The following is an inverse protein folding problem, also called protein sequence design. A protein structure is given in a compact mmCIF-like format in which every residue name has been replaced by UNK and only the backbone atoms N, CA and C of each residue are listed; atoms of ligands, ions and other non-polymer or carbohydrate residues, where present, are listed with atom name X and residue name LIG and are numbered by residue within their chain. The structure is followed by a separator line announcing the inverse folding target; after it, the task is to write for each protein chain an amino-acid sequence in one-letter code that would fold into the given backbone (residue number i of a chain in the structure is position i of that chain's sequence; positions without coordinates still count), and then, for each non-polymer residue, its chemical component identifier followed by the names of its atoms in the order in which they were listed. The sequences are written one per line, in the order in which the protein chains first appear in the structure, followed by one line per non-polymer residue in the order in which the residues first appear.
data_IF_801367430183
#
_entry.id   IF_801367430183
#
_cell.length_a   1.000
_cell.length_b   1.000
_cell.length_c   1.000
_cell.angle_alpha   90.00
_cell.angle_beta   90.00
_cell.angle_gamma   90.00
#
_symmetry.space_group_name_H-M   'P 1'
#
loop_
_entity.id
_entity.type
_entity.pdbx_description
1 polymer ?
#
# COMPACT_ATOMS: atom_id res chain seq x y z
N UNK A 1 -54.33 28.11 28.14
CA UNK A 1 -52.69 28.01 28.60
C UNK A 1 -52.42 26.92 27.89
N UNK A 2 -51.87 27.49 26.28
CA UNK A 2 -50.78 27.91 25.87
C UNK A 2 -48.87 27.40 26.13
N UNK A 3 -48.54 27.58 24.76
CA UNK A 3 -47.47 26.95 24.27
C UNK A 3 -47.57 25.38 23.81
N UNK A 4 -46.74 25.32 22.89
CA UNK A 4 -46.23 25.99 21.68
C UNK A 4 -45.07 24.81 20.95
N UNK A 5 -45.08 24.56 19.42
CA UNK A 5 -43.29 24.05 20.01
C UNK A 5 -44.02 23.58 18.20
N UNK A 6 -43.63 23.93 17.03
CA UNK A 6 -43.12 23.36 15.62
C UNK A 6 -41.73 22.93 15.62
N UNK A 7 -41.87 21.92 15.60
CA UNK A 7 -40.38 21.22 14.97
C UNK A 7 -40.40 20.45 13.20
N UNK A 8 -39.92 21.56 12.87
CA UNK A 8 -39.40 21.09 11.31
C UNK A 8 -37.47 20.30 10.97
N UNK A 9 -37.80 19.39 10.20
CA UNK A 9 -36.31 19.13 9.71
C UNK A 9 -35.26 17.96 10.63
N UNK A 10 -35.12 16.98 10.14
CA UNK A 10 -34.16 16.72 9.62
C UNK A 10 -33.91 15.79 8.66
N UNK A 11 -33.99 15.49 7.41
CA UNK A 11 -33.95 14.45 6.48
C UNK A 11 -32.60 14.20 6.34
N UNK A 12 -31.87 13.68 6.57
CA UNK A 12 -30.55 14.00 6.84
C UNK A 12 -30.14 13.07 5.56
N UNK A 13 -29.69 13.30 4.92
CA UNK A 13 -29.34 13.09 3.38
C UNK A 13 -27.94 12.93 3.46
N UNK A 14 -27.35 11.30 3.84
CA UNK A 14 -25.95 10.62 3.91
C UNK A 14 -25.30 11.59 2.54
N UNK A 15 -23.83 12.15 3.77
CA UNK A 15 -23.23 12.71 2.62
C UNK A 15 -22.92 11.22 1.69
N UNK A 16 -23.31 11.92 0.34
CA UNK A 16 -22.07 11.36 -1.00
C UNK A 16 -20.89 11.67 -0.41
N UNK A 17 -20.59 10.30 -0.61
CA UNK A 17 -18.77 9.76 -0.53
C UNK A 17 -18.07 11.11 -1.45
N UNK A 18 -17.44 12.04 -0.91
CA UNK A 18 -17.07 13.49 -1.46
C UNK A 18 -16.02 12.03 -2.41
N UNK A 19 -16.23 12.40 -3.28
CA UNK A 19 -14.96 11.85 -4.51
C UNK A 19 -14.20 13.26 -4.53
N UNK A 20 -12.77 12.89 -3.55
CA UNK A 20 -12.03 14.05 -3.90
C UNK A 20 -11.61 14.00 -4.91
N UNK A 21 -12.16 15.60 -6.34
CA UNK A 21 -12.18 15.84 -6.76
C UNK A 21 -9.74 15.75 -7.35
N UNK A 22 -9.23 14.94 -7.84
CA UNK A 22 -7.89 15.29 -7.93
C UNK A 22 -8.11 15.80 -8.74
N UNK A 23 -7.19 17.28 -8.73
CA UNK A 23 -6.72 18.22 -9.50
C UNK A 23 -5.78 17.71 -10.70
N UNK A 24 -6.54 17.56 -12.37
CA UNK A 24 -5.33 17.12 -13.04
C UNK A 24 -5.33 15.66 -13.57
N UNK A 25 -6.52 15.78 -14.46
CA UNK A 25 -6.30 14.56 -15.71
C UNK A 25 -5.57 15.15 -16.54
N UNK A 26 -4.28 15.61 -16.64
CA UNK A 26 -3.44 16.19 -17.45
C UNK A 26 -3.73 15.06 -18.77
N UNK A 27 -4.11 15.82 -20.25
CA UNK A 27 -3.94 14.95 -21.48
C UNK A 27 -2.73 14.21 -21.78
N UNK A 28 -2.69 12.98 -22.35
CA UNK A 28 -1.44 12.36 -23.12
C UNK A 28 -0.63 12.87 -23.47
N UNK A 29 -0.67 14.14 -24.36
CA UNK A 29 0.32 15.20 -25.35
C UNK A 29 0.74 15.89 -24.31
N UNK A 30 0.02 16.24 -23.13
CA UNK A 30 0.72 17.03 -22.25
C UNK A 30 1.70 16.49 -21.08
N UNK A 31 1.15 15.14 -20.62
CA UNK A 31 1.87 13.88 -20.28
C UNK A 31 3.04 13.69 -20.87
N UNK A 32 3.49 13.47 -22.26
CA UNK A 32 4.90 13.52 -23.24
C UNK A 32 5.46 14.32 -22.81
N UNK A 33 4.92 15.72 -22.62
CA UNK A 33 6.15 16.65 -22.71
C UNK A 33 6.29 17.06 -21.43
N UNK A 34 5.87 16.72 -20.37
CA UNK A 34 6.43 16.85 -18.83
C UNK A 34 7.29 15.79 -18.92
N UNK A 35 7.01 14.28 -19.03
CA UNK A 35 7.68 13.48 -19.07
C UNK A 35 9.33 13.94 -19.72
N UNK A 36 9.37 14.33 -20.92
CA UNK A 36 10.62 14.75 -21.78
C UNK A 36 11.09 15.31 -20.98
N UNK A 37 10.88 16.65 -20.24
CA UNK A 37 11.18 17.41 -19.27
C UNK A 37 12.30 17.26 -18.66
N UNK A 38 11.16 16.15 -17.67
CA UNK A 38 12.07 15.69 -16.83
C UNK A 38 12.97 14.60 -16.82
N UNK A 39 12.92 13.95 -18.26
CA UNK A 39 14.04 12.43 -18.45
C UNK A 39 14.92 13.46 -18.83
N UNK A 40 14.90 14.34 -19.89
CA UNK A 40 16.03 15.24 -19.97
C UNK A 40 16.84 15.81 -19.36
N UNK A 41 16.12 16.28 -17.78
CA UNK A 41 17.02 16.65 -16.78
C UNK A 41 17.50 16.11 -15.91
N UNK A 42 16.88 14.45 -15.67
CA UNK A 42 17.38 13.80 -14.98
C UNK A 42 18.56 13.34 -15.66
N UNK A 43 18.91 13.36 -16.90
CA UNK A 43 19.73 12.53 -17.68
C UNK A 43 20.70 13.64 -17.85
N UNK A 44 20.51 14.77 -17.97
CA UNK A 44 21.57 16.05 -17.62
C UNK A 44 22.21 16.19 -17.00
N UNK A 45 21.41 16.02 -15.56
CA UNK A 45 21.86 16.96 -14.38
C UNK A 45 22.16 15.19 -12.71
N UNK A 46 21.85 14.18 -13.34
CA UNK A 46 21.87 13.12 -12.68
C UNK A 46 23.33 12.21 -13.62
N UNK A 47 24.21 11.85 -12.87
CA UNK A 47 25.70 10.81 -13.27
C UNK A 47 25.03 9.75 -14.15
N UNK A 48 25.20 9.54 -15.55
CA UNK A 48 24.23 9.14 -16.11
C UNK A 48 24.54 7.58 -16.41
N UNK A 49 25.55 7.40 -16.01
CA UNK A 49 25.89 5.79 -15.67
C UNK A 49 25.11 4.99 -14.75
N UNK A 50 24.93 5.54 -13.51
CA UNK A 50 24.32 4.73 -12.65
C UNK A 50 22.89 5.05 -12.45
N UNK A 51 22.52 5.86 -13.59
CA UNK A 51 21.03 6.18 -13.91
C UNK A 51 20.31 5.59 -14.74
N UNK A 52 20.70 5.33 -15.91
CA UNK A 52 20.68 4.92 -17.13
C UNK A 52 20.59 3.50 -16.91
N UNK A 53 21.65 2.86 -16.06
CA UNK A 53 21.76 1.33 -15.85
C UNK A 53 20.62 0.42 -15.30
N UNK A 54 20.60 1.10 -14.09
CA UNK A 54 19.83 1.11 -13.05
C UNK A 54 18.28 0.76 -13.39
N UNK A 55 17.32 1.70 -14.24
CA UNK A 55 16.34 2.49 -14.41
C UNK A 55 15.69 0.95 -15.76
N UNK A 56 14.76 0.31 -15.42
CA UNK A 56 13.92 -0.51 -16.21
C UNK A 56 12.84 -0.18 -17.19
N UNK A 57 12.04 0.92 -16.41
CA UNK A 57 10.58 1.17 -17.15
C UNK A 57 10.46 2.72 -16.57
N UNK A 58 9.60 3.44 -17.29
CA UNK A 58 9.27 4.94 -16.75
C UNK A 58 7.77 4.85 -16.69
N UNK A 59 6.98 4.53 -16.15
CA UNK A 59 5.44 4.55 -16.29
C UNK A 59 4.59 6.42 -15.61
N UNK A 60 3.29 6.65 -15.95
CA UNK A 60 2.42 6.99 -15.57
C UNK A 60 1.75 6.92 -14.13
N UNK A 61 2.00 7.13 -13.31
CA UNK A 61 0.82 7.25 -12.22
C UNK A 61 -0.39 7.74 -12.57
N UNK A 62 -1.58 7.29 -11.72
CA UNK A 62 -3.08 7.54 -11.71
C UNK A 62 -2.81 9.60 -11.32
N UNK A 63 -2.27 9.41 -10.30
CA UNK A 63 -2.61 10.96 -10.13
C UNK A 63 -1.32 12.06 -11.16
N UNK A 64 -0.98 11.53 -12.19
CA UNK A 64 -0.03 12.43 -12.79
C UNK A 64 1.12 12.18 -12.87
N UNK A 65 1.77 11.54 -12.11
CA UNK A 65 3.22 11.80 -11.38
C UNK A 65 3.74 10.69 -12.27
N UNK A 66 5.01 10.36 -12.65
CA UNK A 66 6.22 9.75 -12.90
C UNK A 66 6.75 8.98 -11.64
N UNK A 67 6.64 7.53 -12.59
CA UNK A 67 7.33 6.46 -11.62
C UNK A 67 8.41 6.34 -12.33
N UNK A 68 9.70 6.11 -11.83
CA UNK A 68 10.61 5.27 -11.99
C UNK A 68 10.82 3.64 -11.41
N UNK A 69 10.82 2.52 -12.28
CA UNK A 69 10.83 1.28 -11.85
C UNK A 69 12.40 0.73 -12.35
N UNK A 70 12.83 0.57 -10.83
CA UNK A 70 14.63 0.10 -11.44
C UNK A 70 14.19 -1.53 -11.35
N UNK A 71 15.71 -1.78 -11.55
CA UNK A 71 15.84 -3.49 -12.04
C UNK A 71 15.83 -4.13 -10.62
N UNK A 72 15.80 -5.40 -10.62
CA UNK A 72 15.94 -5.84 -9.37
C UNK A 72 17.39 -6.19 -8.36
N UNK A 73 18.44 -5.60 -9.47
CA UNK A 73 19.75 -5.12 -8.85
C UNK A 73 19.73 -4.11 -8.36
N UNK A 74 19.26 -3.14 -8.74
CA UNK A 74 19.23 -1.83 -8.12
C UNK A 74 18.66 -1.53 -7.44
N UNK A 75 18.24 -2.50 -6.19
CA UNK A 75 16.75 -2.10 -5.06
C UNK A 75 17.57 -1.50 -4.07
N UNK A 76 18.63 -1.63 -3.42
CA UNK A 76 19.52 -1.62 -2.94
C UNK A 76 20.13 -0.22 -2.55
N UNK A 77 19.95 0.19 -4.02
CA UNK A 77 20.85 1.65 -4.21
C UNK A 77 19.77 2.60 -4.31
N UNK A 78 18.47 2.46 -3.97
CA UNK A 78 17.19 3.45 -3.95
C UNK A 78 17.57 4.66 -3.51
N UNK A 79 17.80 4.69 -1.98
CA UNK A 79 18.57 5.65 -1.44
C UNK A 79 19.47 7.32 -2.53
N UNK A 80 20.31 5.84 -2.98
CA UNK A 80 21.65 7.02 -3.99
C UNK A 80 20.79 7.70 -4.62
N UNK A 81 19.61 6.73 -5.55
CA UNK A 81 19.27 7.41 -6.73
C UNK A 81 18.31 8.19 -6.14
N UNK A 82 17.00 8.37 -5.41
CA UNK A 82 16.67 9.44 -4.44
C UNK A 82 17.78 10.59 -4.38
N UNK A 83 18.53 10.48 -3.85
CA UNK A 83 19.48 11.40 -3.29
C UNK A 83 19.70 12.08 -4.71
N UNK A 84 20.08 11.51 -5.61
CA UNK A 84 21.08 12.08 -6.57
C UNK A 84 20.07 13.04 -7.75
N UNK A 85 18.48 12.14 -7.72
CA UNK A 85 17.43 13.05 -8.19
C UNK A 85 16.81 13.83 -7.44
N UNK A 86 16.87 14.15 -6.02
CA UNK A 86 16.75 14.74 -5.14
C UNK A 86 17.58 16.02 -5.42
N UNK A 87 18.64 16.10 -5.41
CA UNK A 87 19.69 17.10 -6.13
C UNK A 87 19.59 17.57 -7.26
N UNK A 88 19.53 16.49 -8.40
CA UNK A 88 18.71 17.36 -9.60
C UNK A 88 17.93 17.91 -9.92
N UNK A 89 17.11 18.03 -8.94
CA UNK A 89 15.31 17.85 -9.15
C UNK A 89 15.32 19.28 -8.15
N UNK A 90 15.67 19.51 -7.12
CA UNK A 90 15.88 20.02 -5.69
C UNK A 90 14.82 21.65 -6.08
N UNK A 91 14.28 21.91 -6.74
CA UNK A 91 13.18 23.14 -6.95
C UNK A 91 11.77 22.71 -8.01
N UNK A 92 11.40 21.47 -8.22
CA UNK A 92 10.61 21.93 -9.13
C UNK A 92 9.72 20.60 -8.92
N UNK A 93 9.64 19.31 -8.14
CA UNK A 93 9.06 18.01 -7.86
C UNK A 93 9.67 16.98 -6.84
N UNK A 94 8.95 16.93 -5.79
CA UNK A 94 9.16 15.78 -4.69
C UNK A 94 9.06 14.27 -5.29
N UNK A 95 10.78 14.36 -4.92
CA UNK A 95 11.09 12.72 -5.17
C UNK A 95 10.51 12.10 -3.67
N UNK A 96 9.71 10.86 -4.38
CA UNK A 96 9.37 9.92 -3.33
C UNK A 96 10.25 8.40 -3.44
N UNK A 97 11.13 8.25 -2.78
CA UNK A 97 11.53 7.19 -2.72
C UNK A 97 10.69 5.86 -2.44
N UNK A 98 10.95 4.58 -2.75
CA UNK A 98 10.93 3.72 -2.05
C UNK A 98 9.35 3.16 -2.25
N UNK A 99 8.64 2.95 -3.06
CA UNK A 99 7.18 2.90 -2.95
C UNK A 99 7.57 1.14 -3.70
N UNK A 100 7.92 0.27 -2.75
CA UNK A 100 7.94 -1.17 -2.35
C UNK A 100 6.49 -1.63 -2.95
N UNK A 101 6.15 -2.71 -3.51
CA UNK A 101 5.19 -3.26 -3.32
C UNK A 101 4.60 -4.39 -2.31
N UNK A 102 3.48 -3.72 -1.40
CA UNK A 102 3.06 -3.81 0.18
C UNK A 102 2.29 -4.72 0.00
N UNK A 103 2.08 -6.28 0.57
CA UNK A 103 1.32 -6.86 0.89
C UNK A 103 0.62 -7.02 2.10
N UNK A 104 -0.17 -7.57 2.07
CA UNK A 104 -1.19 -7.82 3.32
C UNK A 104 -1.39 -9.59 3.94
N UNK A 105 -0.73 -9.49 5.19
CA UNK A 105 -0.87 -10.91 5.82
C UNK A 105 -1.58 -10.93 7.10
N UNK A 106 -2.06 -11.76 7.48
CA UNK A 106 -2.63 -11.68 8.88
C UNK A 106 -2.08 -12.73 9.72
N UNK A 107 -1.79 -12.77 10.83
CA UNK A 107 -1.35 -13.60 11.60
C UNK A 107 -2.77 -13.72 12.44
N UNK A 108 -2.38 -15.06 13.01
CA UNK A 108 -4.19 -15.67 13.72
C UNK A 108 -3.42 -16.56 14.89
N UNK A 109 -4.25 -16.43 16.14
CA UNK A 109 -4.20 -17.50 16.98
C UNK A 109 -3.33 -16.55 17.97
N UNK A 110 -3.40 -15.40 18.15
CA UNK A 110 -2.69 -14.24 18.79
C UNK A 110 -3.25 -14.56 20.16
N UNK A 111 -3.02 -14.03 21.39
CA UNK A 111 -3.35 -13.60 22.41
C UNK A 111 -4.76 -12.25 22.92
N UNK A 112 -5.63 -12.98 23.29
CA UNK A 112 -6.23 -11.90 23.88
C UNK A 112 -5.85 -10.00 24.22
N UNK A 113 -5.09 -10.00 24.89
CA UNK A 113 -4.40 -8.70 25.13
C UNK A 113 -3.00 -8.06 24.41
N UNK A 114 -2.74 -8.61 23.04
CA UNK A 114 -1.66 -8.50 22.48
C UNK A 114 -1.83 -7.03 22.21
N UNK A 115 -0.76 -5.96 22.26
CA UNK A 115 -0.41 -4.73 21.69
C UNK A 115 0.27 -4.38 20.20
N UNK A 116 0.16 -3.81 19.76
CA UNK A 116 0.80 -3.50 18.19
C UNK A 116 2.02 -3.18 18.59
N UNK A 117 2.79 -3.63 19.39
CA UNK A 117 3.86 -3.32 20.28
C UNK A 117 4.80 -4.45 20.08
N UNK A 118 3.96 -5.23 20.89
CA UNK A 118 4.47 -6.74 20.92
C UNK A 118 4.53 -7.53 19.53
N UNK A 119 3.57 -7.06 18.55
CA UNK A 119 3.67 -7.49 17.56
C UNK A 119 4.57 -7.21 16.42
N UNK A 120 5.02 -5.76 16.58
CA UNK A 120 6.45 -4.91 16.48
C UNK A 120 7.83 -5.55 16.37
N UNK A 121 7.75 -5.59 17.76
CA UNK A 121 8.93 -6.34 18.26
C UNK A 121 9.42 -7.69 17.57
N UNK A 122 7.76 -8.94 17.82
CA UNK A 122 7.89 -10.02 17.46
C UNK A 122 8.40 -9.97 15.78
N UNK A 123 8.09 -9.01 15.08
CA UNK A 123 8.52 -8.99 13.48
C UNK A 123 9.92 -8.81 13.50
N UNK A 124 10.48 -7.74 13.95
CA UNK A 124 11.94 -7.46 14.29
C UNK A 124 12.63 -8.68 14.62
N UNK A 125 12.58 -9.36 15.33
CA UNK A 125 12.82 -10.51 15.94
C UNK A 125 13.06 -11.52 15.35
N UNK A 126 11.72 -11.54 14.32
CA UNK A 126 11.65 -13.02 13.17
C UNK A 126 12.86 -12.42 11.96
N UNK A 127 12.24 -11.07 11.73
CA UNK A 127 13.34 -10.65 10.71
C UNK A 127 14.96 -10.71 10.86
N UNK A 128 15.52 -10.21 12.02
CA UNK A 128 17.16 -10.79 12.32
C UNK A 128 17.61 -8.69 11.94
N UNK A 129 17.10 -8.11 12.56
CA UNK A 129 17.35 -6.79 12.09
C UNK A 129 17.64 -5.84 11.02
N UNK A 130 18.05 -6.59 10.19
CA UNK A 130 18.29 -5.67 8.52
C UNK A 130 16.93 -5.14 8.07
N UNK A 131 16.20 -5.24 8.61
CA UNK A 131 14.50 -4.80 7.51
C UNK A 131 14.22 -3.52 8.88
N UNK A 132 14.29 -2.00 7.48
CA UNK A 132 13.52 -1.12 8.85
C UNK A 132 12.09 -1.22 8.26
N UNK A 133 11.01 -1.79 9.26
CA UNK A 133 9.61 -1.84 9.32
C UNK A 133 9.28 -0.37 10.42
N UNK A 134 8.12 -0.28 9.91
CA UNK A 134 7.64 1.12 10.81
C UNK A 134 6.66 0.13 11.92
N UNK A 135 6.22 0.83 12.98
CA UNK A 135 5.26 0.63 13.49
C UNK A 135 3.75 0.43 12.81
N UNK A 136 3.39 1.43 12.04
CA UNK A 136 2.28 1.07 10.84
C UNK A 136 2.23 0.31 10.28
N UNK A 137 3.02 -0.37 9.96
CA UNK A 137 2.98 -1.95 8.66
C UNK A 137 1.96 -3.00 9.84
N UNK A 138 2.11 -2.61 11.39
CA UNK A 138 0.68 -3.46 12.07
C UNK A 138 -0.72 -2.47 11.78
N UNK A 139 -1.62 -2.49 10.93
CA UNK A 139 -2.76 -2.00 10.46
C UNK A 139 -3.85 -2.06 11.86
N UNK A 140 -4.00 -3.16 11.86
CA UNK A 140 -5.50 -3.46 12.77
C UNK A 140 -4.95 -4.81 14.05
N UNK A 141 -5.21 -5.03 14.61
CA UNK A 141 -5.75 -6.10 15.39
C UNK A 141 -7.33 -6.31 15.81
N UNK A 142 -7.71 -7.36 15.25
CA UNK A 142 -9.40 -7.96 15.55
C UNK A 142 -8.99 -8.78 16.49
N UNK A 143 -10.39 -9.25 17.15
CA UNK A 143 -10.64 -10.13 17.50
C UNK A 143 -11.53 -11.54 16.89
N UNK A 144 -10.89 -12.88 16.97
CA UNK A 144 -11.17 -14.17 16.46
C UNK A 144 -11.81 -14.42 17.37
N UNK A 145 -12.86 -15.75 17.04
CA UNK A 145 -13.57 -16.97 17.48
C UNK A 145 -12.52 -17.46 18.62
N UNK A 146 -13.52 -18.25 20.11
CA UNK A 146 -12.21 -18.49 20.82
C UNK A 146 -10.93 -17.71 21.47
N UNK A 147 -11.22 -16.69 22.07
CA UNK A 147 -10.31 -15.31 22.51
C UNK A 147 -9.22 -15.29 22.15
N UNK A 148 -8.85 -15.76 21.23
CA UNK A 148 -7.82 -15.23 19.90
C UNK A 148 -7.62 -13.75 19.41
N UNK A 149 -7.33 -13.34 19.48
CA UNK A 149 -6.91 -12.02 18.22
C UNK A 149 -6.11 -12.19 16.88
N UNK A 150 -6.45 -11.54 15.94
CA UNK A 150 -6.08 -11.67 14.41
C UNK A 150 -5.27 -10.22 14.03
N UNK A 151 -4.46 -10.54 13.65
CA UNK A 151 -3.48 -8.99 13.18
C UNK A 151 -3.45 -9.18 11.90
N UNK A 152 -3.63 -7.89 11.35
CA UNK A 152 -3.55 -8.04 9.87
C UNK A 152 -2.12 -6.49 10.04
N UNK A 153 -1.58 -7.69 8.57
CA UNK A 153 -0.13 -6.41 8.87
C UNK A 153 -0.15 -6.05 7.10
N UNK A 154 0.57 -4.52 6.65
CA UNK A 154 0.92 -4.55 5.43
C UNK A 154 2.73 -4.64 5.57
N UNK A 155 3.09 -5.33 4.66
CA UNK A 155 4.38 -5.50 4.95
C UNK A 155 4.93 -5.09 3.17
N UNK A 156 6.37 -4.86 2.79
CA UNK A 156 7.10 -4.80 1.61
C UNK A 156 7.04 -6.87 1.33
N UNK A 157 7.17 -6.92 0.11
CA UNK A 157 6.94 -8.09 -0.49
C UNK A 157 8.25 -9.23 -0.34
N UNK A 158 9.38 -8.75 -0.14
CA UNK A 158 10.68 -9.34 0.29
C UNK A 158 10.77 -9.29 1.72
N UNK A 159 9.75 -8.99 2.68
CA UNK A 159 10.11 -9.00 3.99
C UNK A 159 8.47 -10.15 4.04
N UNK A 160 7.64 -10.28 3.43
CA UNK A 160 6.81 -11.17 3.15
C UNK A 160 7.25 -12.78 2.98
N UNK A 161 7.99 -12.82 1.84
CA UNK A 161 8.77 -14.27 1.52
C UNK A 161 9.00 -15.17 2.60
N UNK A 162 9.78 -14.61 3.63
CA UNK A 162 10.58 -14.58 4.88
C UNK A 162 9.86 -15.13 5.93
N UNK A 163 8.67 -14.24 6.22
CA UNK A 163 8.11 -14.43 7.17
C UNK A 163 6.67 -15.71 6.79
N UNK A 164 6.34 -15.85 5.26
CA UNK A 164 5.31 -16.67 4.92
C UNK A 164 6.29 -18.26 4.93
N UNK A 165 7.49 -18.22 4.66
CA UNK A 165 8.24 -19.57 4.79
C UNK A 165 8.78 -19.92 6.23
N UNK A 166 8.49 -19.04 7.50
CA UNK A 166 9.09 -19.54 8.92
C UNK A 166 6.96 -19.55 8.98
N UNK A 167 6.27 -19.37 8.86
CA UNK A 167 4.84 -19.54 8.90
C UNK A 167 4.90 -18.98 10.20
N UNK A 168 5.20 -19.13 11.01
CA UNK A 168 5.13 -18.72 12.56
C UNK A 168 6.07 -18.00 13.27
N UNK A 169 5.51 -17.01 14.47
CA UNK A 169 5.75 -16.07 14.82
C UNK A 169 5.71 -16.22 16.31
N UNK A 170 6.26 -16.37 16.98
CA UNK A 170 6.69 -15.65 18.55
C UNK A 170 6.20 -14.49 18.77
N UNK A 171 4.80 -14.54 19.41
CA UNK A 171 4.47 -12.85 20.18
C UNK A 171 3.99 -12.92 21.53
N UNK A 172 4.79 -12.37 22.61
CA UNK A 172 4.46 -12.47 24.25
C UNK A 172 4.38 -14.02 24.12
N UNK A 173 3.24 -14.65 24.76
CA UNK A 173 3.48 -16.15 25.39
C UNK A 173 2.64 -16.50 24.33
N UNK A 174 2.20 -16.69 23.18
CA UNK A 174 1.69 -17.41 22.22
C UNK A 174 2.26 -17.61 21.16
N UNK A 175 2.40 -18.44 19.90
CA UNK A 175 2.91 -18.47 18.80
C UNK A 175 1.65 -18.21 17.56
N UNK A 176 1.89 -17.14 17.13
CA UNK A 176 1.02 -16.28 16.10
C UNK A 176 1.19 -16.91 14.77
N UNK A 177 0.53 -17.74 14.28
CA UNK A 177 0.66 -18.59 12.44
C UNK A 177 -0.10 -17.56 11.50
N UNK A 178 1.38 -17.26 10.90
CA UNK A 178 1.08 -16.02 9.66
C UNK A 178 0.52 -16.66 8.05
N UNK A 179 -0.16 -15.86 7.34
CA UNK A 179 -0.80 -16.38 6.35
C UNK A 179 -0.84 -15.28 5.38
N UNK A 180 -1.10 -15.67 4.33
CA UNK A 180 -1.34 -14.75 3.22
C UNK A 180 -2.41 -13.85 3.32
N UNK A 181 -3.03 -12.65 3.23
CA UNK A 181 -4.44 -12.29 3.41
C UNK A 181 -4.51 -12.60 2.36
N UNK A 182 -5.71 -13.40 1.91
CA UNK A 182 -6.76 -13.75 1.05
C UNK A 182 -8.05 -12.82 1.10
N UNK A 183 -8.18 -11.98 0.08
CA UNK A 183 -9.64 -11.52 -0.43
C UNK A 183 -9.64 -11.65 -1.57
N UNK A 184 -10.76 -12.97 -1.48
CA UNK A 184 -11.45 -13.65 -2.80
C UNK A 184 -11.97 -12.69 -3.51
N UNK A 185 -11.94 -12.37 -4.70
CA UNK A 185 -12.45 -11.34 -5.79
C UNK A 185 -14.12 -11.93 -5.93
N UNK A 186 -15.58 -10.64 -5.16
CA UNK A 186 -16.70 -11.24 -4.66
C UNK A 186 -17.08 -10.32 -6.32
N UNK A 187 -17.93 -10.71 -7.10
CA UNK A 187 -18.45 -10.05 -8.33
C UNK A 187 -19.43 -9.53 -7.44
N UNK A 188 -20.03 -8.36 -7.80
CA UNK A 188 -20.33 -7.19 -7.03
C UNK A 188 -22.23 -7.33 -7.76
N UNK A 189 -22.23 -8.51 -8.83
CA UNK A 189 -23.67 -8.65 -9.63
C UNK A 189 -24.31 -9.87 -9.04
N UNK A 190 -23.54 -10.91 -8.26
CA UNK A 190 -23.95 -11.91 -8.13
C UNK A 190 -24.00 -12.18 -6.31
N UNK A 191 -22.50 -11.76 -6.13
CA UNK A 191 -21.95 -11.83 -4.81
C UNK A 191 -21.14 -12.86 -4.56
N UNK A 192 -21.09 -13.76 -5.52
CA UNK A 192 -20.27 -15.18 -6.09
C UNK A 192 -18.66 -15.26 -6.13
N UNK A 193 -18.18 -16.16 -5.77
CA UNK A 193 -16.72 -15.83 -5.70
C UNK A 193 -16.06 -16.32 -7.41
N UNK A 194 -14.60 -16.28 -7.39
CA UNK A 194 -14.15 -16.35 -8.88
C UNK A 194 -14.38 -15.99 -9.97
N UNK A 195 -14.98 -14.88 -9.80
CA UNK A 195 -15.52 -14.02 -11.49
C UNK A 195 -15.77 -12.77 -11.22
N UNK A 196 -15.49 -11.31 -12.03
CA UNK A 196 -15.65 -10.24 -12.09
C UNK A 196 -17.05 -10.35 -12.47
N UNK A 197 -17.61 -8.91 -12.40
CA UNK A 197 -18.85 -8.96 -12.96
C UNK A 197 -18.82 -8.67 -14.61
N UNK A 198 -17.17 -8.17 -15.38
CA UNK A 198 -17.16 -8.16 -16.68
C UNK A 198 -17.61 -9.18 -17.49
N UNK A 199 -17.31 -10.48 -16.75
CA UNK A 199 -17.42 -11.95 -17.10
C UNK A 199 -18.55 -12.41 -16.48
N UNK A 200 -19.44 -11.75 -16.31
CA UNK A 200 -20.54 -12.43 -16.01
C UNK A 200 -21.82 -12.72 -16.94
N UNK A 201 -21.72 -14.07 -17.29
CA UNK A 201 -22.86 -15.07 -18.01
C UNK A 201 -24.24 -14.72 -17.17
N UNK A 202 -25.48 -14.33 -17.68
CA UNK A 202 -26.37 -14.82 -16.83
C UNK A 202 -26.86 -15.92 -17.26
N UNK A 203 -26.50 -16.96 -16.44
CA UNK A 203 -27.25 -18.48 -16.31
C UNK A 203 -27.57 -18.24 -15.01
N UNK A 204 -28.76 -18.17 -15.40
CA UNK A 204 -29.92 -18.78 -14.02
C UNK A 204 -30.10 -19.80 -14.31
N UNK A 205 -29.57 -20.79 -13.06
CA UNK A 205 -30.54 -22.15 -12.86
C UNK A 205 -31.79 -21.76 -11.50
#
# INVERSE_FOLDING_TARGET
MARGGTGEGDSGEKPACQTRETEGTHTEAEWERHLCIIVSKVKKNAAPAQVDEGVKEVRKTKDGNVLLILKENAADKVSEYSSAISDALADEAAVTSGRAQQVQLEVTKLDRIVSKGEIFKALQTSLGGGNKIELEAVMSIRMAFGDTSKALLKLPLRIERVLLEKQTIHVGWSDGRVRGALKPLKCFKCWGYGHIGSKWTSELD
#
